data_IF_872436448014
#
_entry.id   IF_872436448014
#
_cell.length_a   1.000
_cell.length_b   1.000
_cell.length_c   1.000
_cell.angle_alpha   90.00
_cell.angle_beta   90.00
_cell.angle_gamma   90.00
#
_symmetry.space_group_name_H-M   'P 1'
#
loop_
_entity.id
_entity.type
_entity.pdbx_description
1 polymer ?
#
# COMPACT_ATOMS: atom_id res chain seq x y z
N UNK A 1 2.73 -10.92 -14.19
CA UNK A 1 3.59 -10.24 -13.28
C UNK A 1 3.11 -10.67 -11.72
N UNK A 2 3.66 -11.31 -10.92
CA UNK A 2 2.66 -11.49 -9.56
C UNK A 2 2.27 -10.72 -9.06
N UNK A 3 1.94 -10.79 -7.57
CA UNK A 3 1.17 -9.70 -7.00
C UNK A 3 1.74 -8.38 -6.24
N UNK A 4 0.91 -7.81 -5.99
CA UNK A 4 1.13 -6.43 -5.88
C UNK A 4 0.48 -6.26 -4.54
N UNK A 5 1.46 -5.47 -3.30
CA UNK A 5 1.27 -5.38 -2.20
C UNK A 5 0.60 -3.66 -2.36
N UNK A 6 -0.04 -3.03 -2.17
CA UNK A 6 -0.62 -1.62 -2.28
C UNK A 6 -0.93 -0.97 -0.76
N UNK A 7 -0.05 -0.37 -0.39
CA UNK A 7 -0.41 0.43 0.69
C UNK A 7 -1.20 2.07 0.06
N UNK A 8 -1.78 2.65 1.31
CA UNK A 8 -2.68 3.47 1.11
C UNK A 8 -2.07 4.81 0.66
N UNK A 9 -0.60 5.08 0.39
CA UNK A 9 -0.22 6.15 -0.57
C UNK A 9 -0.70 5.90 -1.64
N UNK A 10 -0.58 4.71 -2.02
CA UNK A 10 -0.28 4.25 -3.41
C UNK A 10 -1.98 4.00 -3.83
N UNK A 11 -2.95 3.63 -3.33
CA UNK A 11 -4.25 3.97 -3.19
C UNK A 11 -4.69 5.28 -2.96
N UNK A 12 -4.24 6.00 -2.55
CA UNK A 12 -5.04 7.21 -3.15
C UNK A 12 -4.69 8.18 -4.12
N UNK A 13 -3.45 7.45 -4.78
CA UNK A 13 -2.76 8.27 -6.13
C UNK A 13 -4.01 7.23 -7.06
N UNK A 14 -4.59 6.50 -6.97
CA UNK A 14 -5.50 5.98 -7.93
C UNK A 14 -6.87 7.05 -7.53
N UNK A 15 -7.53 7.60 -6.35
CA UNK A 15 -7.93 8.15 -6.59
C UNK A 15 -8.32 9.91 -6.45
N UNK A 16 -7.09 10.04 -6.36
CA UNK A 16 -6.45 11.85 -6.70
C UNK A 16 -5.91 11.66 -8.02
N UNK A 17 -5.97 12.07 -8.73
CA UNK A 17 -4.77 12.19 -10.25
C UNK A 17 -3.86 12.66 -9.86
N UNK A 18 -2.58 12.48 -9.94
CA UNK A 18 -1.04 13.19 -9.48
C UNK A 18 -0.16 12.61 -10.44
N UNK A 19 1.12 13.28 -10.74
CA UNK A 19 1.69 12.99 -11.68
C UNK A 19 2.12 11.36 -12.13
N UNK A 20 2.62 10.77 -11.07
CA UNK A 20 2.89 9.18 -10.87
C UNK A 20 1.38 8.40 -11.32
N UNK A 21 0.35 8.90 -11.07
CA UNK A 21 -1.26 7.63 -11.74
C UNK A 21 -1.03 7.25 -12.55
N UNK A 22 -0.50 7.86 -13.76
CA UNK A 22 -0.62 7.08 -14.68
C UNK A 22 0.31 5.58 -15.15
N UNK A 23 1.62 6.02 -14.50
CA UNK A 23 2.72 5.18 -14.32
C UNK A 23 1.98 3.67 -13.55
N UNK A 24 1.73 4.47 -12.11
CA UNK A 24 0.98 3.20 -11.48
C UNK A 24 -0.07 2.75 -11.94
N UNK A 25 -1.16 3.38 -12.61
CA UNK A 25 -2.17 2.07 -13.53
C UNK A 25 -1.45 0.76 -14.44
N UNK A 26 -0.40 1.86 -15.23
CA UNK A 26 -0.05 1.23 -16.33
C UNK A 26 1.27 0.07 -15.75
N UNK A 27 1.76 -0.55 -14.05
CA UNK A 27 2.00 -1.45 -13.31
C UNK A 27 1.02 -2.38 -12.74
N UNK A 28 0.07 -1.48 -12.17
CA UNK A 28 -1.03 -2.50 -11.60
C UNK A 28 -1.88 -3.40 -12.89
N UNK A 29 -1.95 -2.87 -13.61
CA UNK A 29 -2.64 -3.83 -15.08
C UNK A 29 -1.77 -4.92 -15.51
N UNK A 30 -0.53 -4.99 -15.12
CA UNK A 30 0.01 -6.19 -15.57
C UNK A 30 0.37 -7.24 -14.03
N UNK A 31 -0.06 -6.57 -13.33
CA UNK A 31 -0.51 -7.99 -12.20
C UNK A 31 -1.39 -8.92 -12.30
N UNK A 32 -1.00 -9.84 -11.71
CA UNK A 32 -2.02 -11.17 -11.23
C UNK A 32 -2.68 -10.75 -10.01
N UNK A 33 -2.67 -9.71 -9.09
CA UNK A 33 -3.51 -10.19 -8.37
C UNK A 33 -3.00 -8.56 -7.31
N UNK A 34 -4.16 -7.64 -6.45
CA UNK A 34 -3.74 -6.76 -5.93
C UNK A 34 -4.27 -6.92 -4.58
N UNK A 35 -3.26 -6.93 -3.39
CA UNK A 35 -3.47 -6.92 -2.11
C UNK A 35 -3.44 -6.08 -1.33
N UNK A 36 -3.97 -5.37 0.25
CA UNK A 36 -3.67 -4.46 0.82
C UNK A 36 -4.36 -4.97 2.04
N UNK A 37 -3.84 -4.12 3.26
CA UNK A 37 -4.58 -4.55 4.74
C UNK A 37 -5.91 -3.84 4.80
N UNK A 38 -6.57 -4.35 5.03
CA UNK A 38 -8.28 -3.92 5.83
C UNK A 38 -7.90 -2.51 6.55
N UNK A 39 -6.61 -2.41 7.07
CA UNK A 39 -6.59 -0.92 7.74
C UNK A 39 -6.66 0.09 6.57
N UNK A 40 -6.46 -0.27 5.21
CA UNK A 40 -6.46 0.91 3.86
C UNK A 40 -8.18 1.72 3.82
N UNK A 41 -8.62 0.63 4.42
CA UNK A 41 -10.35 1.17 4.23
C UNK A 41 -10.43 2.30 4.98
N UNK A 42 -10.12 1.98 6.37
CA UNK A 42 -10.44 3.48 6.94
C UNK A 42 -9.65 4.54 6.96
N UNK A 43 -8.09 4.51 6.02
CA UNK A 43 -7.23 5.71 5.67
C UNK A 43 -8.18 6.14 4.59
N UNK A 44 -8.26 5.00 3.53
CA UNK A 44 -8.54 5.89 2.31
C UNK A 44 -10.09 6.68 2.16
N UNK A 45 -11.01 5.94 3.29
CA UNK A 45 -12.10 6.73 3.48
C UNK A 45 -11.73 7.61 4.23
N UNK A 46 -11.37 8.13 5.57
CA UNK A 46 -11.01 9.10 6.10
C UNK A 46 -10.09 10.48 5.37
N UNK A 47 -9.53 10.19 4.26
CA UNK A 47 -8.58 10.89 3.42
C UNK A 47 -9.95 11.56 2.52
N UNK A 48 -10.70 10.46 1.53
CA UNK A 48 -11.35 11.10 1.13
C UNK A 48 -12.76 12.02 1.93
N UNK A 49 -12.98 11.77 2.83
CA UNK A 49 -13.98 12.73 3.80
C UNK A 49 -13.18 14.01 3.78
N UNK A 50 -11.75 14.15 4.41
CA UNK A 50 -11.08 15.38 4.56
C UNK A 50 -11.39 16.01 3.43
N UNK A 51 -11.13 15.51 1.97
CA UNK A 51 -11.32 16.35 0.93
C UNK A 51 -12.56 16.79 0.66
N UNK A 52 -13.59 16.17 1.02
CA UNK A 52 -14.81 16.86 1.28
C UNK A 52 -16.28 16.88 0.03
N UNK A 53 -15.11 15.75 -1.21
CA UNK A 53 -15.86 16.01 -2.24
C UNK A 53 -16.43 14.84 -2.56
N UNK A 54 -18.14 14.49 -2.96
CA UNK A 54 -18.79 13.29 -3.32
C UNK A 54 -18.17 12.03 -4.54
N UNK A 55 -17.63 12.62 -5.34
CA UNK A 55 -16.48 12.26 -6.38
C UNK A 55 -15.69 11.58 -6.03
N UNK A 56 -14.86 12.15 -4.85
CA UNK A 56 -13.87 11.20 -4.56
C UNK A 56 -13.94 10.15 -3.33
N UNK A 57 -15.12 10.57 -2.46
CA UNK A 57 -15.41 9.46 -1.60
C UNK A 57 -15.83 8.19 -3.07
N UNK A 58 -16.42 8.11 -4.08
CA UNK A 58 -17.06 7.23 -4.68
C UNK A 58 -15.93 6.39 -5.77
N UNK A 59 -14.98 7.48 -5.75
CA UNK A 59 -13.64 6.81 -6.59
C UNK A 59 -13.06 6.01 -5.40
N UNK A 60 -13.21 6.26 -4.11
CA UNK A 60 -11.96 5.69 -3.07
C UNK A 60 -12.77 4.32 -3.01
N UNK A 61 -14.25 3.55 -2.72
CA UNK A 61 -15.52 2.78 -2.58
C UNK A 61 -14.78 1.86 -4.41
N UNK A 62 -14.45 2.51 -4.84
CA UNK A 62 -14.33 1.67 -6.56
C UNK A 62 -12.38 0.69 -6.50
N UNK A 63 -12.00 1.79 -6.17
CA UNK A 63 -10.42 1.40 -5.90
C UNK A 63 -10.33 0.17 -5.22
N UNK A 64 -10.90 0.17 -3.58
CA UNK A 64 -10.89 -0.69 -2.85
C UNK A 64 -12.01 -1.94 -3.23
N UNK A 65 -12.52 -1.28 -3.91
CA UNK A 65 -13.24 -3.35 -4.65
C UNK A 65 -12.11 -3.61 -5.45
N UNK A 66 -11.79 -2.93 -5.89
CA UNK A 66 -10.59 -3.85 -6.88
C UNK A 66 -9.19 -4.44 -6.22
N UNK A 67 -8.86 -4.37 -5.15
CA UNK A 67 -7.77 -5.29 -3.74
C UNK A 67 -8.68 -6.08 -3.14
N UNK A 68 -8.07 -6.81 -3.02
CA UNK A 68 -8.19 -7.81 -2.05
C UNK A 68 -8.09 -7.40 -0.27
N UNK A 69 -8.49 -7.52 0.46
CA UNK A 69 -8.00 -6.91 1.77
C UNK A 69 -8.07 -8.05 2.63
N UNK A 70 -6.70 -8.16 3.17
CA UNK A 70 -6.03 -8.68 3.81
C UNK A 70 -6.31 -8.67 5.50
N UNK A 71 -6.93 -9.62 6.18
CA UNK A 71 -7.51 -9.27 7.74
C UNK A 71 -6.29 -8.75 8.75
N UNK A 72 -7.24 -8.19 9.25
CA UNK A 72 -6.13 -7.98 10.66
C UNK A 72 -6.24 -9.43 11.77
N UNK A 73 -5.27 -9.84 11.50
CA UNK A 73 -5.22 -10.86 12.04
C UNK A 73 -4.67 -10.82 13.79
N UNK A 74 -4.90 -11.45 14.58
CA UNK A 74 -3.93 -11.80 15.89
C UNK A 74 -2.32 -11.73 15.68
N UNK A 75 -2.41 -12.71 14.60
CA UNK A 75 -0.77 -12.83 13.98
C UNK A 75 -0.53 -11.59 13.14
N UNK A 76 -1.27 -11.05 12.47
CA UNK A 76 -0.31 -9.92 11.74
C UNK A 76 -0.82 -8.66 13.08
N UNK A 77 -1.02 -8.46 13.75
CA UNK A 77 -0.92 -7.89 15.10
C UNK A 77 0.31 -7.88 15.51
N UNK A 78 0.76 -9.44 16.16
CA UNK A 78 1.72 -9.32 16.90
C UNK A 78 3.13 -9.06 16.29
N UNK A 79 2.83 -9.35 14.78
CA UNK A 79 4.34 -9.21 14.37
C UNK A 79 4.31 -8.11 13.43
N UNK A 80 3.38 -7.06 13.50
CA UNK A 80 3.29 -5.55 13.78
C UNK A 80 3.82 -4.68 15.04
N UNK A 81 3.59 -5.51 15.90
CA UNK A 81 3.92 -4.95 17.53
C UNK A 81 5.46 -5.05 17.61
N UNK A 82 6.35 -5.96 16.73
CA UNK A 82 7.88 -6.03 16.82
C UNK A 82 9.00 -5.61 15.67
N UNK A 83 8.18 -5.27 14.92
CA UNK A 83 8.92 -5.15 13.55
C UNK A 83 9.90 -4.07 13.74
N UNK A 84 11.06 -4.55 13.26
CA UNK A 84 12.10 -2.92 12.88
C UNK A 84 12.11 -2.52 11.77
N UNK A 85 12.39 -1.35 11.66
CA UNK A 85 13.26 -0.72 12.77
C UNK A 85 11.67 0.21 13.70
N UNK A 86 12.58 0.15 14.95
CA UNK A 86 11.84 0.44 16.16
C UNK A 86 11.06 1.72 16.08
N UNK A 87 11.66 2.58 15.37
CA UNK A 87 10.60 3.77 14.67
C UNK A 87 9.80 4.11 13.90
N UNK A 88 9.07 2.83 13.45
CA UNK A 88 8.48 2.85 12.49
C UNK A 88 7.02 3.25 12.92
N UNK A 89 5.72 3.67 11.87
CA UNK A 89 5.15 4.25 12.92
C UNK A 89 4.00 3.20 12.51
N UNK A 90 2.81 3.06 13.89
CA UNK A 90 2.10 1.88 13.74
C UNK A 90 1.37 1.33 12.64
N UNK A 91 0.61 2.32 11.82
CA UNK A 91 -0.10 2.17 10.47
C UNK A 91 1.26 1.43 9.41
N UNK A 92 1.99 1.99 9.45
CA UNK A 92 2.76 1.43 8.38
C UNK A 92 3.39 -0.08 8.84
N UNK A 93 3.95 -0.20 9.96
CA UNK A 93 4.12 -1.79 10.83
C UNK A 93 3.00 -2.44 10.70
N UNK A 94 1.87 -2.29 10.63
CA UNK A 94 0.21 -2.71 10.03
C UNK A 94 0.55 -3.34 8.47
N UNK A 95 0.77 -1.91 7.40
CA UNK A 95 0.94 -2.74 6.30
C UNK A 95 2.47 -3.38 5.86
N UNK A 96 3.05 -3.59 6.68
CA UNK A 96 4.48 -4.67 6.42
C UNK A 96 4.31 -6.00 6.54
N UNK A 97 3.37 -5.61 7.59
CA UNK A 97 3.16 -7.33 8.45
C UNK A 97 2.04 -7.53 7.77
N UNK A 98 0.75 -7.20 7.39
CA UNK A 98 0.46 -7.74 6.16
C UNK A 98 1.06 -8.58 5.02
N UNK A 99 1.54 -7.29 4.37
CA UNK A 99 2.79 -7.42 3.30
C UNK A 99 3.22 -8.78 3.86
N UNK A 100 4.36 -9.09 4.47
CA UNK A 100 4.86 -9.99 4.66
C UNK A 100 4.05 -11.25 5.19
N UNK A 101 2.54 -11.07 5.47
CA UNK A 101 2.44 -12.13 5.60
C UNK A 101 1.88 -13.09 4.10
N UNK A 102 1.90 -12.36 3.20
CA UNK A 102 1.64 -12.53 1.97
C UNK A 102 2.48 -13.51 1.63
N UNK A 103 2.08 -15.16 1.26
CA UNK A 103 3.24 -16.28 0.91
C UNK A 103 3.49 -15.96 -0.72
N UNK A 104 3.58 -15.42 -1.50
CA UNK A 104 4.01 -14.88 -3.03
C UNK A 104 5.46 -14.46 -2.70
N UNK A 105 6.05 -15.83 -3.77
CA UNK A 105 7.63 -15.37 -3.62
C UNK A 105 8.10 -14.17 -4.21
N UNK A 106 7.04 -13.59 -5.35
CA UNK A 106 7.46 -12.76 -6.42
C UNK A 106 7.00 -11.14 -6.07
N UNK A 107 6.30 -11.09 -5.00
CA UNK A 107 5.70 -9.99 -4.10
C UNK A 107 6.15 -8.60 -4.11
N UNK A 108 5.57 -7.75 -4.70
CA UNK A 108 6.16 -6.40 -4.55
C UNK A 108 5.00 -5.53 -3.86
N UNK A 109 6.05 -4.49 -2.76
CA UNK A 109 5.31 -3.66 -2.29
C UNK A 109 5.27 -2.48 -3.11
N UNK A 110 3.91 -1.87 -3.23
CA UNK A 110 4.06 -0.63 -4.23
C UNK A 110 3.51 0.76 -3.14
N UNK A 111 4.77 1.18 -2.72
CA UNK A 111 4.53 2.65 -1.99
C UNK A 111 4.86 3.89 -2.45
N UNK A 112 4.26 4.47 -2.36
CA UNK A 112 4.68 6.45 -2.70
C UNK A 112 5.18 7.12 -1.41
N UNK A 113 5.41 6.14 -0.09
CA UNK A 113 5.56 7.07 1.55
C UNK A 113 7.25 6.24 1.49
N UNK A 114 8.45 7.74 1.09
CA UNK A 114 9.78 6.64 1.36
C UNK A 114 10.27 6.05 2.89
N UNK A 115 9.44 6.44 3.99
CA UNK A 115 10.04 5.72 4.92
C UNK A 115 9.06 4.27 4.88
N UNK A 116 8.15 4.21 4.36
CA UNK A 116 7.45 3.28 4.36
C UNK A 116 7.90 2.19 3.20
N UNK A 117 8.96 2.73 2.38
CA UNK A 117 9.43 1.75 1.67
C UNK A 117 11.34 1.71 2.15
N UNK A 118 11.44 2.27 2.73
CA UNK A 118 13.07 2.11 3.71
C UNK A 118 12.62 0.59 4.44
N UNK A 119 11.75 0.71 5.21
CA UNK A 119 11.06 -0.35 6.17
C UNK A 119 10.79 -1.55 5.56
N UNK A 120 10.19 -1.47 4.60
CA UNK A 120 9.79 -2.84 3.69
C UNK A 120 11.04 -3.12 2.81
N UNK A 121 12.20 -2.19 2.58
CA UNK A 121 13.61 -3.01 2.38
C UNK A 121 14.05 -3.76 3.33
N UNK A 122 14.08 -2.99 4.74
CA UNK A 122 15.12 -3.08 5.57
C UNK A 122 14.27 -4.89 6.08
N UNK A 123 13.02 -5.01 5.53
CA UNK A 123 12.29 -6.43 5.95
C UNK A 123 12.47 -7.66 4.64
N UNK A 124 13.65 -6.77 3.93
CA UNK A 124 13.80 -7.96 2.73
C UNK A 124 12.78 -8.03 1.83
N UNK A 125 11.51 -7.03 2.13
CA UNK A 125 10.20 -7.06 0.55
C UNK A 125 11.01 -5.94 -0.32
N UNK A 126 11.28 -6.40 -1.32
CA UNK A 126 10.91 -5.50 -2.84
C UNK A 126 9.63 -4.25 -3.16
N UNK A 127 10.42 -3.27 -3.09
CA UNK A 127 9.46 -2.14 -3.60
C UNK A 127 9.81 -1.58 -4.93
N UNK A 128 8.28 -1.30 -5.37
CA UNK A 128 8.61 -0.20 -6.76
C UNK A 128 7.45 1.35 -6.61
N UNK A 129 7.65 2.08 -7.03
CA UNK A 129 7.34 3.43 -6.75
C UNK A 129 7.04 3.96 -8.13
N UNK A 130 5.87 3.26 -8.90
CA UNK A 130 5.90 3.65 -10.73
C UNK A 130 5.73 5.27 -10.68
N UNK A 131 6.56 5.52 -11.90
CA UNK A 131 6.47 7.09 -12.01
C UNK A 131 7.37 8.27 -11.03
N UNK A 132 7.93 7.86 -10.14
CA UNK A 132 9.43 8.30 -9.86
C UNK A 132 10.63 7.70 -10.30
N UNK A 133 11.44 9.01 -9.90
CA UNK A 133 12.83 9.20 -10.47
C UNK A 133 13.56 7.83 -8.78
N UNK A 134 14.42 7.49 -9.44
CA UNK A 134 15.20 6.81 -8.26
C UNK A 134 15.73 7.42 -7.61
N UNK A 135 15.82 7.46 -6.04
CA UNK A 135 16.34 8.34 -5.46
C UNK A 135 18.09 8.34 -5.18
N UNK A 136 18.79 9.14 -5.05
CA UNK A 136 20.15 9.14 -4.82
C UNK A 136 19.99 9.23 -3.63
N UNK A 137 21.65 8.29 -3.66
CA UNK A 137 21.97 7.63 -2.18
C UNK A 137 22.71 8.07 -1.58
#
# INVERSE_FOLDING_TARGET
MGIAYVDSSALLKLVVSEGETAALEADLATRDGLVTSSIAVVECHRAARRAGDRRILQRTELVLESVYLLGLTAVVLERASTLRPVGIRSLDAIHLASALSVDERDMEVITYDDRMADAARANGLRVQQPGRTARRA
#
